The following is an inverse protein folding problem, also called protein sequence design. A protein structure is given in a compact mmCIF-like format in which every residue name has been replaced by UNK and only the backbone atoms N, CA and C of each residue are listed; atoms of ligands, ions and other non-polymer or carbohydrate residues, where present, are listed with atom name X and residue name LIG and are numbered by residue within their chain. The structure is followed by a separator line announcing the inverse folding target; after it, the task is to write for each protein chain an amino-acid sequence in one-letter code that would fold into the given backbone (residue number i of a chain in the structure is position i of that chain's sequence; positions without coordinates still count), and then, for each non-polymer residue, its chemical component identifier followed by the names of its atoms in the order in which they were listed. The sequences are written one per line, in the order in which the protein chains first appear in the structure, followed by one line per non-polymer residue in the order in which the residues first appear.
data_IF_818331070450
#
_entry.id   IF_818331070450
#
_cell.length_a   1.000
_cell.length_b   1.000
_cell.length_c   1.000
_cell.angle_alpha   90.00
_cell.angle_beta   90.00
_cell.angle_gamma   90.00
#
_symmetry.space_group_name_H-M   'P 1'
#
loop_
_entity.id
_entity.type
_entity.pdbx_description
1 polymer ?
#
# COMPACT_ATOMS: atom_id res chain seq x y z
N UNK A 1 -2.31 -31.83 -5.48
CA UNK A 1 -1.80 -31.52 -3.76
C UNK A 1 -1.37 -29.79 -3.80
N UNK A 2 -2.42 -29.32 -3.07
CA UNK A 2 -1.93 -27.81 -2.61
C UNK A 2 -0.76 -28.01 -1.56
N UNK A 3 0.10 -27.45 -2.54
CA UNK A 3 1.39 -27.09 -1.16
C UNK A 3 1.24 -26.00 -0.01
N UNK A 4 1.48 -27.04 1.04
CA UNK A 4 1.63 -26.56 2.56
C UNK A 4 1.73 -25.03 2.77
N UNK A 5 0.94 -24.59 2.61
CA UNK A 5 1.33 -23.11 2.35
C UNK A 5 1.45 -22.13 3.89
N UNK A 6 3.22 -21.90 4.76
CA UNK A 6 2.89 -21.75 5.54
C UNK A 6 1.62 -20.46 6.19
N UNK A 7 1.55 -20.28 7.46
CA UNK A 7 0.43 -19.35 7.99
C UNK A 7 0.91 -17.65 7.45
N UNK A 8 2.18 -17.78 8.11
CA UNK A 8 2.84 -16.54 7.80
C UNK A 8 2.73 -16.09 6.10
N UNK A 9 3.01 -16.72 5.32
CA UNK A 9 2.42 -16.38 3.57
C UNK A 9 0.83 -15.81 3.89
N UNK A 10 0.50 -16.56 4.11
CA UNK A 10 -0.90 -16.38 4.24
C UNK A 10 -1.54 -14.98 4.74
N UNK A 11 -0.56 -14.69 5.94
CA UNK A 11 -1.62 -13.76 7.07
C UNK A 11 -0.44 -12.32 6.54
N UNK A 12 0.99 -12.60 5.73
CA UNK A 12 1.38 -11.21 4.46
C UNK A 12 0.81 -11.05 3.68
N UNK A 13 -0.20 -12.25 2.67
CA UNK A 13 -0.74 -11.99 1.86
C UNK A 13 -2.09 -11.11 2.30
N UNK A 14 -2.81 -11.40 3.46
CA UNK A 14 -3.84 -10.43 4.01
C UNK A 14 -3.86 -9.05 4.26
N UNK A 15 -2.51 -9.36 4.65
CA UNK A 15 -2.32 -7.69 5.26
C UNK A 15 -1.71 -6.61 3.94
N UNK A 16 -1.18 -7.75 2.74
CA UNK A 16 -1.04 -6.68 1.56
C UNK A 16 -2.09 -6.50 0.62
N UNK A 17 -3.12 -7.48 0.98
CA UNK A 17 -4.88 -7.06 0.53
C UNK A 17 -4.95 -5.91 1.34
N UNK A 18 -5.04 -5.76 2.75
CA UNK A 18 -5.25 -4.74 3.47
C UNK A 18 -4.67 -3.13 3.57
N UNK A 19 -3.49 -3.24 2.77
CA UNK A 19 -2.98 -1.93 2.73
C UNK A 19 -3.77 -1.52 1.43
N UNK A 20 -4.26 -2.20 0.15
CA UNK A 20 -4.79 -1.90 -0.80
C UNK A 20 -5.82 -1.80 -0.53
N UNK A 21 -6.64 -2.58 0.19
CA UNK A 21 -8.27 -1.75 0.81
C UNK A 21 -8.09 -0.56 1.73
N UNK A 22 -7.09 0.06 2.52
CA UNK A 22 -6.29 0.88 3.18
C UNK A 22 -6.36 2.36 1.90
N UNK A 23 -5.39 2.41 1.12
CA UNK A 23 -5.45 2.82 0.00
C UNK A 23 -6.48 3.28 -0.77
N UNK A 24 -6.88 2.22 -1.07
CA UNK A 24 -8.80 2.71 -1.58
C UNK A 24 -9.44 3.41 -0.95
N UNK A 25 -10.01 3.06 0.71
CA UNK A 25 -10.60 3.84 1.33
C UNK A 25 -9.98 5.34 1.68
N UNK A 26 -8.40 5.50 1.73
CA UNK A 26 -7.99 7.22 1.17
C UNK A 26 -8.34 7.71 -0.01
N UNK A 27 -8.30 6.59 -1.16
CA UNK A 27 -8.60 7.62 -2.19
C UNK A 27 -10.30 8.03 -2.59
N UNK A 28 -11.08 7.00 -2.10
CA UNK A 28 -12.60 7.25 -1.57
C UNK A 28 -12.65 8.17 -0.88
N UNK A 29 -11.85 8.66 0.56
CA UNK A 29 -12.12 9.72 0.86
C UNK A 29 -11.65 11.25 0.49
N UNK A 30 -10.56 11.15 -0.77
CA UNK A 30 -10.29 12.10 -1.52
C UNK A 30 -11.62 12.76 -2.24
N UNK A 31 -12.32 11.46 -2.94
CA UNK A 31 -13.66 11.88 -3.92
C UNK A 31 -14.21 12.30 -2.70
N UNK A 32 -14.94 11.94 -1.60
CA UNK A 32 -15.73 12.47 -0.89
C UNK A 32 -15.33 14.47 -0.43
N UNK A 33 -13.90 14.61 -0.15
CA UNK A 33 -13.68 15.80 0.47
C UNK A 33 -12.89 16.31 -0.43
N UNK A 34 -13.38 16.38 -1.95
CA UNK A 34 -12.82 17.14 -2.92
C UNK A 34 -12.65 18.91 -2.88
N UNK A 35 -14.03 18.88 -2.60
CA UNK A 35 -14.30 20.55 -2.75
C UNK A 35 -13.35 20.97 -0.80
N UNK A 36 -13.20 20.22 0.06
CA UNK A 36 -12.27 21.10 1.30
C UNK A 36 -10.96 20.78 0.76
N UNK A 37 -10.16 19.84 0.15
CA UNK A 37 -9.19 19.96 -0.53
C UNK A 37 -9.00 21.07 -1.55
N UNK A 38 -9.81 21.06 -2.13
CA UNK A 38 -9.45 22.66 -3.06
C UNK A 38 -9.35 23.65 -2.11
N UNK A 39 -10.71 23.80 -1.38
CA UNK A 39 -10.31 25.03 -0.29
C UNK A 39 -9.36 25.04 0.37
N UNK A 40 -9.08 24.25 1.20
CA UNK A 40 -7.54 24.00 1.94
C UNK A 40 -6.09 24.42 0.82
N UNK A 41 -6.08 24.01 -0.58
CA UNK A 41 -5.13 24.47 -1.34
C UNK A 41 -5.60 26.07 -1.75
N UNK A 42 -6.65 26.57 -1.70
CA UNK A 42 -6.96 27.83 -2.01
C UNK A 42 -6.79 28.44 -1.20
N UNK A 43 -6.84 28.45 0.27
CA UNK A 43 -6.63 29.13 1.44
C UNK A 43 -5.03 29.64 1.73
N UNK A 44 -4.14 28.79 0.77
CA UNK A 44 -2.55 28.95 1.15
C UNK A 44 -2.34 30.31 0.27
N UNK A 45 -3.16 30.35 -0.34
CA UNK A 45 -2.21 31.67 -1.82
C UNK A 45 -3.22 33.02 -1.60
N UNK A 46 -2.34 34.01 -1.69
CA UNK A 46 -2.98 35.20 -2.34
C UNK A 46 -3.71 35.23 -3.21
N UNK A 47 -4.58 36.29 -3.46
CA UNK A 47 -5.77 36.44 -4.69
C UNK A 47 -4.93 36.73 -6.18
N UNK A 48 -3.88 36.92 -6.07
CA UNK A 48 -3.26 37.20 -7.17
C UNK A 48 -2.39 36.37 -8.24
N UNK A 49 -3.02 34.98 -7.81
CA UNK A 49 -2.22 33.63 -8.57
C UNK A 49 -3.40 33.14 -9.54
N UNK A 50 -3.63 33.35 -10.47
CA UNK A 50 -4.20 32.98 -11.40
C UNK A 50 -4.17 31.23 -12.07
N UNK A 51 -3.78 30.57 -10.81
CA UNK A 51 -2.92 29.41 -10.96
C UNK A 51 -4.52 28.65 -10.57
N UNK A 52 -4.89 27.58 -12.04
CA UNK A 52 -6.15 26.37 -12.19
C UNK A 52 -5.77 25.93 -10.81
N UNK A 53 -7.11 24.80 -9.69
CA UNK A 53 -6.87 24.18 -9.03
C UNK A 53 -6.53 22.93 -9.46
N UNK A 54 -5.36 22.00 -8.49
CA UNK A 54 -4.96 20.75 -9.10
C UNK A 54 -6.16 20.05 -8.81
N UNK A 55 -6.22 18.53 -10.37
CA UNK A 55 -7.25 17.94 -10.47
C UNK A 55 -6.63 16.88 -9.17
N UNK A 56 -6.84 17.02 -8.47
CA UNK A 56 -6.78 15.68 -7.03
C UNK A 56 -7.57 14.20 -7.02
N UNK A 57 -8.61 14.34 -7.53
CA UNK A 57 -9.42 13.38 -7.42
C UNK A 57 -8.97 12.59 -8.94
N UNK A 58 -8.77 12.89 -9.88
CA UNK A 58 -8.37 12.04 -11.36
C UNK A 58 -6.48 11.23 -10.78
N UNK A 59 -6.17 12.12 -9.61
CA UNK A 59 -4.60 11.39 -9.60
C UNK A 59 -4.34 10.63 -8.66
N UNK A 60 -5.07 11.05 -7.56
CA UNK A 60 -5.76 9.55 -6.39
C UNK A 60 -6.12 8.64 -6.94
N UNK A 61 -7.67 8.78 -7.89
CA UNK A 61 -8.16 7.63 -8.64
C UNK A 61 -6.61 6.58 -9.32
N UNK A 62 -6.23 6.94 -9.89
CA UNK A 62 -4.67 6.93 -11.18
C UNK A 62 -3.84 6.08 -10.05
N UNK A 63 -3.57 6.73 -9.09
CA UNK A 63 -2.68 6.08 -8.12
C UNK A 63 -2.89 5.19 -7.74
N UNK A 64 -4.32 5.07 -6.98
CA UNK A 64 -4.72 3.94 -6.47
C UNK A 64 -4.72 2.29 -7.35
N UNK A 65 -5.79 2.74 -8.39
CA UNK A 65 -5.76 1.74 -9.54
C UNK A 65 -3.89 1.10 -9.55
N UNK A 66 -3.25 2.09 -9.88
CA UNK A 66 -1.99 1.18 -10.35
C UNK A 66 -1.38 0.69 -9.04
N UNK A 67 -1.40 1.71 -8.17
CA UNK A 67 -0.87 0.44 -6.97
C UNK A 67 -1.63 -0.68 -6.61
N UNK A 68 -3.19 -0.80 -6.45
CA UNK A 68 -3.98 -2.03 -6.71
C UNK A 68 -3.32 -2.88 -7.63
N UNK A 69 -3.07 -2.33 -8.88
CA UNK A 69 -3.35 -3.37 -9.89
C UNK A 69 -1.83 -4.19 -9.84
N UNK A 70 -0.10 -3.28 -9.43
CA UNK A 70 0.60 -3.63 -9.29
C UNK A 70 0.92 -4.74 -7.69
N UNK A 71 0.51 -4.59 -6.71
CA UNK A 71 0.28 -5.59 -5.51
C UNK A 71 -0.84 -6.76 -5.87
N UNK A 72 -1.83 -6.80 -6.52
CA UNK A 72 -2.28 -7.83 -6.91
C UNK A 72 -1.20 -9.19 -7.60
N UNK A 73 -0.40 -8.31 -8.34
CA UNK A 73 0.77 -9.05 -9.74
C UNK A 73 1.83 -9.36 -8.59
N UNK A 74 2.30 -8.49 -8.09
CA UNK A 74 3.54 -8.94 -6.91
C UNK A 74 2.76 -10.15 -5.74
N UNK A 75 1.81 -10.03 -5.36
CA UNK A 75 1.11 -10.94 -4.22
C UNK A 75 1.26 -12.58 -4.96
N UNK A 76 0.51 -12.39 -6.61
CA UNK A 76 0.65 -13.83 -6.91
C UNK A 76 2.30 -14.19 -7.22
N UNK A 77 3.29 -13.61 -7.57
CA UNK A 77 4.46 -13.70 -7.42
C UNK A 77 5.28 -14.20 -6.15
N UNK A 78 4.57 -13.47 -5.12
CA UNK A 78 4.33 -13.85 -3.72
C UNK A 78 4.29 -15.15 -3.34
N UNK A 79 3.32 -15.53 -3.45
CA UNK A 79 2.14 -16.66 -3.11
C UNK A 79 3.00 -17.99 -4.08
N UNK A 80 3.76 -17.71 -4.95
CA UNK A 80 4.54 -18.27 -5.90
C UNK A 80 6.30 -18.63 -5.21
N UNK A 81 6.80 -18.12 -4.09
CA UNK A 81 8.15 -17.91 -3.36
C UNK A 81 8.82 -16.91 -4.34
N UNK A 82 8.37 -16.17 -4.76
CA UNK A 82 9.35 -15.24 -5.92
C UNK A 82 9.99 -14.42 -4.54
N UNK A 83 11.50 -14.48 -4.49
CA UNK A 83 12.10 -13.28 -3.54
C UNK A 83 11.93 -11.87 -3.97
N UNK A 84 11.93 -11.58 -5.40
CA UNK A 84 12.06 -10.01 -5.75
C UNK A 84 10.80 -9.72 -5.69
N UNK A 85 9.62 -10.65 -5.54
CA UNK A 85 8.12 -10.11 -5.73
C UNK A 85 8.28 -9.59 -4.18
N UNK A 86 8.98 -10.19 -3.20
CA UNK A 86 8.37 -9.62 -1.65
C UNK A 86 9.51 -8.38 -1.30
N UNK A 87 10.88 -8.01 -2.06
CA UNK A 87 11.47 -7.07 -2.21
C UNK A 87 10.68 -5.62 -2.30
N UNK A 88 10.00 -6.17 -3.90
CA UNK A 88 9.36 -5.07 -4.67
C UNK A 88 7.71 -4.42 -3.71
N UNK A 89 7.27 -5.42 -3.60
CA UNK A 89 5.75 -5.02 -2.94
C UNK A 89 5.97 -4.40 -1.68
N UNK A 90 7.76 -4.96 -1.23
CA UNK A 90 7.82 -4.18 0.21
C UNK A 90 8.34 -2.81 0.06
N UNK A 91 8.98 -2.38 -0.81
CA UNK A 91 9.14 -1.08 -1.26
C UNK A 91 7.67 -0.58 -2.10
N UNK A 92 7.02 -0.91 -2.24
CA UNK A 92 5.52 -0.57 -2.85
C UNK A 92 4.44 0.31 -1.40
N UNK A 93 4.57 -0.73 -0.65
CA UNK A 93 4.25 -0.53 0.84
C UNK A 93 4.91 0.46 1.84
N UNK A 94 5.64 0.50 1.48
CA UNK A 94 6.74 1.79 2.23
C UNK A 94 6.58 3.17 1.47
N UNK A 95 6.41 3.22 0.15
CA UNK A 95 6.11 4.37 -0.98
C UNK A 95 4.36 4.53 -0.46
N UNK A 96 3.72 3.79 0.16
CA UNK A 96 2.50 3.99 0.19
C UNK A 96 2.67 4.82 1.14
N UNK A 97 3.12 4.26 2.50
CA UNK A 97 3.39 5.00 3.77
C UNK A 97 4.34 5.85 4.05
N UNK A 98 4.88 6.31 3.10
CA UNK A 98 5.48 7.71 2.95
C UNK A 98 4.18 8.94 2.16
N UNK A 99 3.69 8.09 1.13
CA UNK A 99 2.21 9.33 0.72
C UNK A 99 1.62 9.43 2.01
N UNK A 100 1.01 8.56 2.53
CA UNK A 100 0.73 8.65 4.21
C UNK A 100 0.55 9.91 4.83
N UNK A 101 2.37 9.31 5.02
CA UNK A 101 3.03 10.32 6.41
C UNK A 101 2.98 12.12 5.59
N UNK A 102 2.85 11.95 3.98
CA UNK A 102 2.67 13.37 3.34
C UNK A 102 1.36 14.57 3.86
N UNK A 103 0.61 13.12 3.71
CA UNK A 103 -0.79 13.85 4.04
C UNK A 103 -0.94 14.12 5.04
N UNK A 104 -0.67 14.33 6.15
CA UNK A 104 -0.65 14.14 7.62
C UNK A 104 -0.05 15.60 7.98
N UNK A 105 0.97 15.99 7.04
CA UNK A 105 1.69 17.22 7.77
C UNK A 105 0.95 18.24 6.76
N UNK A 106 0.00 17.62 6.23
CA UNK A 106 -1.43 19.08 5.70
C UNK A 106 -2.33 19.56 6.52
N UNK A 107 -2.78 19.47 7.74
CA UNK A 107 -3.20 19.74 8.70
C UNK A 107 -5.14 18.87 8.09
N UNK A 108 -4.94 17.61 7.57
CA UNK A 108 -6.35 16.95 7.70
C UNK A 108 -7.31 16.54 8.56
N UNK A 109 -8.47 16.68 7.62
CA UNK A 109 -9.90 16.89 8.81
C UNK A 109 -10.03 14.98 10.00
N UNK A 110 -10.02 15.45 11.33
CA UNK A 110 -10.01 14.31 11.86
C UNK A 110 -10.02 13.05 11.71
N UNK A 111 -11.05 12.42 10.55
CA UNK A 111 -11.16 11.49 10.04
C UNK A 111 -10.29 11.06 9.24
N UNK A 112 -9.34 11.99 8.33
CA UNK A 112 -8.27 11.23 7.42
C UNK A 112 -7.08 11.20 8.45
N UNK A 113 -6.97 11.87 9.81
CA UNK A 113 -6.25 11.71 10.35
C UNK A 113 -5.95 10.32 10.91
N UNK A 114 -7.12 9.84 11.55
CA UNK A 114 -7.43 8.46 11.90
C UNK A 114 -7.70 7.18 10.97
N UNK A 115 -8.18 7.44 9.98
CA UNK A 115 -7.89 6.82 8.76
C UNK A 115 -6.12 6.36 8.26
N UNK A 116 -5.55 7.46 8.06
CA UNK A 116 -3.90 7.73 7.83
C UNK A 116 -2.96 6.59 8.61
N UNK A 117 -3.63 6.97 10.24
CA UNK A 117 -2.80 6.42 11.31
C UNK A 117 -2.76 4.68 11.50
N UNK A 118 -4.79 4.64 11.03
CA UNK A 118 -4.83 3.18 11.19
C UNK A 118 -4.22 2.34 9.87
N UNK A 119 -4.31 3.28 8.68
CA UNK A 119 -3.28 3.03 7.22
C UNK A 119 -1.79 2.18 8.04
N UNK A 120 -1.01 3.74 8.68
CA UNK A 120 0.04 3.36 8.99
C UNK A 120 0.41 1.85 9.35
N UNK A 121 -0.41 1.70 10.69
CA UNK A 121 -0.02 0.73 11.16
C UNK A 121 -0.34 -0.67 10.42
N UNK A 122 -1.40 -0.77 9.46
CA UNK A 122 -1.23 -1.86 8.78
C UNK A 122 0.21 -1.70 7.34
N UNK A 123 0.09 -0.73 7.06
CA UNK A 123 1.57 -0.70 6.18
C UNK A 123 3.06 -1.38 6.74
N UNK A 124 3.02 -0.82 8.25
CA UNK A 124 3.87 -1.22 9.44
C UNK A 124 4.45 -3.05 9.59
N UNK A 125 2.80 -3.27 9.53
CA UNK A 125 2.85 -4.98 9.67
C UNK A 125 3.04 -5.42 8.63
N UNK A 126 2.04 -4.73 7.30
CA UNK A 126 2.33 -6.00 6.31
C UNK A 126 4.18 -6.03 5.86
N UNK A 127 4.81 -4.98 6.64
CA UNK A 127 6.08 -4.83 6.32
C UNK A 127 6.70 -6.18 7.26
N UNK A 128 6.43 -5.86 8.14
CA UNK A 128 6.60 -6.83 9.27
C UNK A 128 6.52 -8.36 8.77
N UNK A 129 5.37 -9.05 8.40
CA UNK A 129 5.18 -9.88 7.65
C UNK A 129 5.74 -10.19 7.00
N UNK A 130 5.93 -9.05 5.74
CA UNK A 130 6.82 -9.95 4.62
C UNK A 130 8.47 -10.10 4.72
N UNK A 131 8.51 -9.71 6.36
CA UNK A 131 10.11 -9.78 6.72
C UNK A 131 10.29 -11.10 7.63
N UNK A 132 9.10 -11.87 8.43
CA UNK A 132 9.12 -12.38 8.75
C UNK A 132 10.35 -13.77 8.74
N UNK A 133 10.87 -14.34 9.51
CA UNK A 133 11.90 -15.44 9.25
C UNK A 133 10.75 -16.66 8.55
N UNK A 134 9.80 -16.80 8.63
CA UNK A 134 9.08 -17.95 7.43
C UNK A 134 8.42 -17.65 5.84
N UNK A 135 8.10 -16.25 6.29
CA UNK A 135 8.21 -15.32 4.83
C UNK A 135 9.29 -15.98 3.94
N UNK A 136 10.62 -15.25 4.67
CA UNK A 136 11.80 -15.47 3.89
C UNK A 136 12.07 -16.59 3.01
N UNK A 137 12.24 -17.64 4.61
CA UNK A 137 12.41 -19.12 4.48
C UNK A 137 11.70 -19.43 3.05
N UNK A 138 10.21 -19.12 2.91
CA UNK A 138 9.69 -19.63 1.81
C UNK A 138 9.90 -19.33 0.58
N UNK A 139 10.09 -17.59 0.46
CA UNK A 139 10.87 -16.97 -1.02
C UNK A 139 11.95 -17.41 -1.27
N UNK A 140 13.11 -18.14 -0.13
CA UNK A 140 14.07 -18.26 -0.54
C UNK A 140 14.49 -20.19 -0.91
N UNK A 141 13.58 -20.76 -1.26
CA UNK A 141 13.68 -22.44 -1.66
C UNK A 141 13.34 -22.16 -2.72
N UNK A 142 14.62 -22.54 -3.63
CA UNK A 142 15.12 -22.96 -4.97
C UNK A 142 14.40 -23.96 -5.63
N UNK A 143 13.08 -23.84 -6.61
CA UNK A 143 13.09 -25.23 -7.18
C UNK A 143 14.26 -26.01 -7.36
N UNK A 144 14.39 -26.88 -6.98
CA UNK A 144 15.56 -28.05 -6.91
C UNK A 144 15.98 -28.49 -5.54
N UNK A 145 15.52 -28.29 -4.71
CA UNK A 145 15.72 -28.37 -3.00
C UNK A 145 14.88 -29.42 -2.94
N UNK A 146 13.92 -29.48 -3.10
CA UNK A 146 13.18 -30.98 -2.86
C UNK A 146 13.90 -32.28 -3.42
N UNK A 147 14.74 -31.86 -4.59
CA UNK A 147 15.09 -33.37 -5.15
C UNK A 147 16.16 -34.25 -4.38
N UNK A 148 16.66 -33.65 -3.43
CA UNK A 148 18.15 -34.05 -2.56
C UNK A 148 17.39 -35.03 -1.54
N UNK A 149 15.86 -35.05 -1.49
CA UNK A 149 15.65 -36.37 -0.09
C UNK A 149 14.51 -36.72 -0.48
N UNK A 150 14.92 -37.80 -2.38
CA UNK A 150 14.15 -38.87 -2.60
C UNK A 150 15.44 -40.44 -2.84
#
# INVERSE_FOLDING_TARGET
MTPHRPAAVTGATWLSVAVVAMTGLTALLTLVFDDELVDAWAAGRTASSAVEPPAFVPVAVTMFVVVALLSVVLIAFLREGHEWARMVLSALVALVGVGTLAILRTSPPLLFLLVALASLLVDAAAVVALWHRDTRAFCKRRPGDTAVLR
#
